data_IF_375547498817
#
_entry.id   IF_375547498817
#
_cell.length_a   1.000
_cell.length_b   1.000
_cell.length_c   1.000
_cell.angle_alpha   90.00
_cell.angle_beta   90.00
_cell.angle_gamma   90.00
#
_symmetry.space_group_name_H-M   'P 1'
#
loop_
_entity.id
_entity.type
_entity.pdbx_description
1 polymer ?
#
# COMPACT_ATOMS: atom_id res chain seq x y z
N UNK A 1 -2.79 -21.26 2.49
CA UNK A 1 -1.64 -20.21 2.60
C UNK A 1 -2.50 -19.15 3.41
N UNK A 2 -2.11 -19.46 4.85
CA UNK A 2 -3.26 -18.53 6.04
C UNK A 2 -3.24 -16.77 5.50
N UNK A 3 -3.95 -15.87 5.90
CA UNK A 3 -4.14 -14.63 6.32
C UNK A 3 -2.98 -14.08 7.27
N UNK A 4 -2.39 -14.92 8.09
CA UNK A 4 -1.38 -14.74 8.90
C UNK A 4 0.00 -14.59 8.49
N UNK A 5 0.04 -15.37 7.25
CA UNK A 5 1.63 -15.29 6.70
C UNK A 5 2.05 -13.75 6.10
N UNK A 6 1.84 -13.12 6.60
CA UNK A 6 1.69 -11.04 5.50
C UNK A 6 1.42 -10.56 6.75
N UNK A 7 1.96 -9.13 6.79
CA UNK A 7 1.56 -7.80 7.60
C UNK A 7 2.27 -6.81 6.54
N UNK A 8 2.17 -5.67 7.56
CA UNK A 8 3.27 -4.05 7.23
C UNK A 8 3.14 -3.39 8.19
N UNK A 9 3.75 -1.88 7.92
CA UNK A 9 3.48 -0.68 8.51
C UNK A 9 3.51 0.14 7.82
N UNK A 10 2.30 1.37 8.40
CA UNK A 10 2.03 2.42 8.39
C UNK A 10 2.92 3.25 8.74
N UNK A 11 2.98 4.70 8.47
CA UNK A 11 3.14 5.41 8.77
C UNK A 11 2.50 6.67 8.38
N UNK A 12 2.60 7.72 8.74
CA UNK A 12 1.91 9.35 8.53
C UNK A 12 2.72 10.56 9.04
N UNK A 13 3.20 11.59 8.15
CA UNK A 13 4.57 11.73 8.55
C UNK A 13 5.72 11.42 8.84
N UNK A 14 5.63 10.17 8.56
CA UNK A 14 7.26 9.40 9.28
C UNK A 14 7.06 8.90 10.75
N UNK A 15 5.83 9.18 10.99
CA UNK A 15 5.65 8.67 12.39
C UNK A 15 4.70 7.26 11.92
N UNK A 16 4.90 6.64 13.10
CA UNK A 16 4.25 4.84 12.34
C UNK A 16 2.74 4.95 13.09
N UNK A 17 2.22 4.50 12.41
CA UNK A 17 0.54 4.93 12.19
C UNK A 17 -0.45 2.96 13.38
N UNK A 18 -1.06 2.73 13.83
CA UNK A 18 -2.03 1.77 13.52
C UNK A 18 -2.85 1.32 12.73
N UNK A 19 -2.26 1.18 11.77
CA UNK A 19 -2.78 0.87 10.15
C UNK A 19 -2.64 0.01 9.69
N UNK A 20 -2.30 -1.27 10.61
CA UNK A 20 -1.56 -2.46 10.33
C UNK A 20 -3.21 -3.37 10.68
N UNK A 21 -3.22 -4.85 9.49
CA UNK A 21 -4.50 -5.63 9.55
C UNK A 21 -5.62 -4.60 9.82
N UNK A 22 -5.55 -3.80 8.91
CA UNK A 22 -7.02 -3.17 8.96
C UNK A 22 -8.61 -3.48 8.38
N UNK A 23 -9.17 -3.11 8.90
CA UNK A 23 -10.56 -3.38 8.09
C UNK A 23 -11.33 -2.17 8.43
N UNK A 24 -11.93 -1.90 7.11
CA UNK A 24 -12.51 -0.95 7.03
C UNK A 24 -13.81 -1.17 6.49
N UNK A 25 -14.63 -0.51 7.49
CA UNK A 25 -16.54 -0.69 7.30
C UNK A 25 -16.77 0.46 7.37
N UNK A 26 -18.40 0.59 7.23
CA UNK A 26 -19.24 2.05 7.08
C UNK A 26 -18.80 2.43 8.50
N UNK A 27 -18.82 1.76 9.79
CA UNK A 27 -18.75 2.40 11.11
C UNK A 27 -17.33 3.20 11.42
N UNK A 28 -16.00 3.01 10.29
CA UNK A 28 -14.72 3.42 10.06
C UNK A 28 -13.53 2.38 9.81
N UNK A 29 -12.41 2.89 10.35
CA UNK A 29 -11.32 2.05 10.49
C UNK A 29 -11.06 1.25 11.58
N UNK A 30 -11.02 0.17 11.84
CA UNK A 30 -10.76 -0.77 13.09
C UNK A 30 -9.21 -1.41 12.77
N UNK A 31 -8.30 -1.26 13.59
CA UNK A 31 -6.92 -2.47 13.57
C UNK A 31 -7.44 -3.91 14.15
N UNK A 32 -7.41 -5.03 13.37
CA UNK A 32 -7.50 -6.48 13.48
C UNK A 32 -6.65 -7.10 13.74
N UNK A 33 -5.30 -6.96 14.48
CA UNK A 33 -3.98 -7.37 14.80
C UNK A 33 -4.47 -8.84 15.00
N UNK A 34 -4.01 -9.68 13.92
CA UNK A 34 -3.69 -11.24 13.80
C UNK A 34 -4.91 -11.82 14.99
N UNK A 35 -6.24 -11.90 15.11
CA UNK A 35 -7.08 -12.22 16.00
C UNK A 35 -7.02 -13.84 15.60
N UNK A 36 -6.49 -14.77 16.56
CA UNK A 36 -6.46 -16.04 16.40
C UNK A 36 -7.24 -16.61 15.38
N UNK A 37 -6.86 -17.83 15.00
CA UNK A 37 -7.43 -18.76 13.63
C UNK A 37 -8.85 -19.73 14.58
N UNK A 38 -10.00 -18.36 14.11
CA UNK A 38 -11.19 -18.67 15.29
C UNK A 38 -12.08 -17.77 16.14
N UNK A 39 -11.46 -16.44 16.44
CA UNK A 39 -11.82 -15.22 16.65
C UNK A 39 -12.34 -14.28 15.57
N UNK A 40 -13.14 -14.24 15.32
CA UNK A 40 -12.88 -12.43 14.03
C UNK A 40 -14.21 -11.93 15.17
N UNK A 41 -13.73 -10.81 15.59
CA UNK A 41 -15.00 -9.73 15.94
C UNK A 41 -15.56 -9.85 15.08
N UNK A 42 -17.43 -9.85 15.01
CA UNK A 42 -18.64 -9.78 14.25
C UNK A 42 -18.05 -8.93 13.26
N UNK A 43 -17.49 -7.42 13.59
CA UNK A 43 -17.48 -5.90 12.39
C UNK A 43 -16.24 -6.25 11.95
N UNK A 44 -15.27 -7.07 11.68
CA UNK A 44 -14.65 -7.94 11.33
C UNK A 44 -14.60 -9.02 9.98
N UNK A 45 -15.90 -9.01 10.12
CA UNK A 45 -16.30 -10.28 8.77
C UNK A 45 -16.98 -9.70 8.09
N UNK A 46 -17.83 -8.10 7.86
CA UNK A 46 -18.03 -7.60 6.90
C UNK A 46 -17.80 -6.77 6.36
N UNK A 47 -16.44 -5.94 6.74
CA UNK A 47 -15.67 -5.02 6.32
C UNK A 47 -14.72 -5.09 5.17
N UNK A 48 -13.92 -4.43 4.36
CA UNK A 48 -12.76 -4.24 3.49
C UNK A 48 -11.68 -4.93 4.43
N UNK A 49 -10.68 -5.76 3.80
CA UNK A 49 -9.66 -5.92 4.68
C UNK A 49 -8.00 -5.48 4.09
N UNK A 50 -7.15 -4.91 4.51
CA UNK A 50 -5.94 -4.60 4.48
C UNK A 50 -5.20 -5.07 5.21
N UNK A 51 -3.96 -5.55 4.84
CA UNK A 51 -2.86 -5.58 5.99
C UNK A 51 -1.93 -4.29 6.41
N UNK A 52 -2.46 -3.54 5.12
CA UNK A 52 -1.82 -1.80 5.73
C UNK A 52 -3.25 -0.81 4.83
N UNK A 53 -3.30 0.00 5.31
CA UNK A 53 -4.25 1.27 4.95
C UNK A 53 -3.80 2.87 5.22
N UNK A 54 -3.70 3.47 3.61
CA UNK A 54 -2.89 4.39 3.89
C UNK A 54 -3.77 5.42 3.95
N UNK A 55 -3.71 7.16 4.44
CA UNK A 55 -4.47 7.87 4.55
C UNK A 55 -5.48 8.24 4.72
N UNK A 56 -6.25 9.60 4.26
CA UNK A 56 -6.85 9.40 5.34
C UNK A 56 -8.12 10.92 4.78
N UNK A 57 -9.51 10.98 5.17
CA UNK A 57 -10.65 11.64 4.52
C UNK A 57 -11.01 10.92 3.43
N UNK A 58 -10.81 11.69 2.45
CA UNK A 58 -11.99 10.62 0.84
C UNK A 58 -11.04 10.03 0.40
N UNK A 59 -9.80 9.75 0.29
CA UNK A 59 -8.52 8.98 -0.14
C UNK A 59 -8.00 7.65 0.74
N UNK A 60 -8.32 6.26 0.54
CA UNK A 60 -7.79 5.50 1.22
C UNK A 60 -6.48 4.69 0.55
N UNK A 61 -5.46 4.36 0.50
CA UNK A 61 -4.82 3.17 -0.18
C UNK A 61 -4.71 2.09 0.40
N UNK A 62 -5.42 1.13 0.42
CA UNK A 62 -5.33 -0.04 0.97
C UNK A 62 -4.28 -1.44 0.10
N UNK A 63 -3.09 -1.62 1.15
CA UNK A 63 -1.96 -2.84 0.10
C UNK A 63 -2.29 -3.69 1.13
N UNK A 64 -2.65 -5.43 0.23
CA UNK A 64 -3.09 -6.79 0.70
C UNK A 64 -2.04 -7.59 -0.10
N UNK A 65 -1.49 -8.20 1.20
CA UNK A 65 0.08 -8.88 0.86
C UNK A 65 0.94 -7.94 0.00
N UNK A 66 1.95 -8.82 -0.53
CA UNK A 66 2.83 -8.67 -1.57
C UNK A 66 2.53 -8.07 -3.08
N UNK A 67 1.70 -8.19 -3.47
CA UNK A 67 1.04 -7.93 -4.94
C UNK A 67 0.24 -6.27 -4.91
N UNK A 68 -1.03 -6.49 -4.21
CA UNK A 68 -1.96 -6.07 -4.52
C UNK A 68 -2.50 -4.45 -3.64
N UNK A 69 -2.41 -3.30 -4.27
CA UNK A 69 -3.02 -2.34 -4.14
C UNK A 69 -4.70 -1.80 -4.87
N UNK A 70 -5.19 -1.17 -3.41
CA UNK A 70 -6.75 -0.71 -3.85
C UNK A 70 -6.73 0.92 -3.91
N UNK A 71 -7.11 1.63 -4.60
CA UNK A 71 -7.48 2.99 -4.27
C UNK A 71 -8.99 3.17 -4.07
N UNK A 72 -9.31 3.65 -2.52
CA UNK A 72 -10.68 3.87 -2.58
C UNK A 72 -10.61 5.52 -2.30
N UNK A 73 -11.85 6.15 -3.45
CA UNK A 73 -12.14 7.78 -3.10
C UNK A 73 -13.29 7.81 -2.47
N UNK A 74 -13.93 8.26 -1.67
CA UNK A 74 -15.35 8.59 -1.02
C UNK A 74 -15.55 6.99 -0.40
N UNK A 75 -14.71 5.92 -0.45
CA UNK A 75 -15.32 4.89 -0.36
C UNK A 75 -15.39 3.86 -1.50
N UNK A 76 -15.89 4.20 -2.84
CA UNK A 76 -15.68 3.83 -3.69
C UNK A 76 -14.43 3.29 -4.70
N UNK A 77 -14.38 2.29 -5.02
CA UNK A 77 -13.04 1.39 -5.58
C UNK A 77 -12.81 2.62 -7.23
N UNK A 78 -11.53 2.92 -7.67
CA UNK A 78 -11.05 3.55 -8.67
C UNK A 78 -9.86 2.82 -9.04
N UNK A 79 -10.57 2.18 -10.55
CA UNK A 79 -9.28 1.56 -11.43
C UNK A 79 -7.85 1.60 -11.14
N UNK A 80 -6.81 0.86 -10.94
CA UNK A 80 -5.54 1.41 -11.35
C UNK A 80 -5.12 1.89 -12.48
N UNK A 81 -5.96 1.11 -13.45
CA UNK A 81 -5.28 1.57 -14.72
C UNK A 81 -5.93 2.79 -15.55
N UNK A 82 -7.56 3.41 -14.56
CA UNK A 82 -7.84 4.56 -15.25
C UNK A 82 -6.96 5.93 -14.73
N UNK A 83 -6.02 5.81 -13.96
CA UNK A 83 -5.24 6.71 -12.94
C UNK A 83 -4.02 6.81 -13.00
N UNK A 84 -3.49 5.77 -13.23
CA UNK A 84 -1.92 5.95 -13.88
C UNK A 84 -1.59 6.82 -14.81
N UNK A 85 -0.23 7.52 -14.40
CA UNK A 85 0.30 8.61 -15.03
C UNK A 85 1.05 8.38 -16.62
N UNK A 86 1.43 7.42 -16.20
CA UNK A 86 2.18 6.58 -17.16
C UNK A 86 1.68 4.89 -17.59
N UNK A 87 1.96 4.51 -19.24
CA UNK A 87 1.76 3.28 -19.45
C UNK A 87 3.04 2.79 -19.86
N UNK A 88 2.61 1.04 -19.41
CA UNK A 88 3.97 0.29 -19.77
C UNK A 88 3.67 -0.88 -20.31
N UNK A 89 3.95 -1.23 -21.63
CA UNK A 89 3.72 -2.59 -22.30
C UNK A 89 3.46 -3.83 -21.61
N UNK A 90 2.74 -3.96 -21.66
CA UNK A 90 1.88 -5.52 -20.92
C UNK A 90 0.85 -4.67 -18.99
N UNK A 91 0.89 -4.08 -18.95
CA UNK A 91 -0.10 -3.50 -17.62
C UNK A 91 -1.19 -3.58 -17.46
N UNK A 92 -2.17 -3.67 -18.36
CA UNK A 92 -3.48 -4.20 -18.60
C UNK A 92 -3.35 -5.77 -18.55
N UNK A 93 -4.42 -6.39 -17.83
CA UNK A 93 -5.22 -7.68 -18.47
C UNK A 93 -6.01 -7.84 -19.40
N UNK A 94 -5.47 -8.44 -20.51
CA UNK A 94 -6.72 -8.15 -21.87
C UNK A 94 -7.17 -7.33 -22.40
N UNK A 95 -7.94 -6.93 -22.98
CA UNK A 95 -8.36 -5.82 -23.52
C UNK A 95 -9.21 -5.38 -22.65
N UNK A 96 -9.57 -5.61 -21.50
CA UNK A 96 -10.06 -4.78 -20.41
C UNK A 96 -9.62 -3.17 -19.67
N UNK A 97 -10.15 -2.70 -19.50
CA UNK A 97 -9.84 -1.19 -19.18
C UNK A 97 -9.56 -0.89 -17.67
N UNK A 98 -9.82 -2.14 -16.51
CA UNK A 98 -10.09 -1.55 -15.59
C UNK A 98 -8.70 -2.56 -14.60
N UNK A 99 -8.22 -4.05 -15.45
CA UNK A 99 -7.68 -4.32 -14.83
C UNK A 99 -6.53 -4.53 -15.17
N UNK A 100 -5.19 -3.88 -13.69
CA UNK A 100 -4.12 -3.50 -13.81
C UNK A 100 -3.17 -4.49 -13.80
N UNK A 101 -2.31 -4.89 -14.37
CA UNK A 101 -0.97 -5.65 -14.18
C UNK A 101 0.29 -4.81 -13.61
N UNK A 102 0.42 -5.64 -12.58
CA UNK A 102 1.99 -5.18 -11.64
C UNK A 102 3.21 -5.73 -12.47
N UNK A 103 3.19 -6.46 -13.08
CA UNK A 103 4.24 -7.01 -13.54
C UNK A 103 5.61 -6.88 -13.72
N UNK A 104 5.07 -5.76 -15.41
CA UNK A 104 5.91 -5.08 -15.86
C UNK A 104 6.64 -4.14 -15.25
N UNK A 105 5.79 -3.39 -14.24
CA UNK A 105 6.32 -2.31 -13.02
C UNK A 105 7.58 -2.93 -12.11
N UNK A 106 6.92 -4.09 -11.45
CA UNK A 106 7.81 -5.11 -10.96
C UNK A 106 9.15 -5.35 -11.66
N UNK A 107 9.15 -5.74 -12.97
CA UNK A 107 10.28 -6.21 -13.78
C UNK A 107 11.27 -4.89 -14.19
N UNK A 108 10.40 -3.67 -14.50
CA UNK A 108 11.70 -2.53 -14.56
C UNK A 108 11.98 -2.03 -13.49
N UNK A 109 11.31 -2.57 -12.19
CA UNK A 109 12.22 -2.15 -11.05
C UNK A 109 11.80 -0.02 -10.80
N UNK A 110 10.95 0.42 -10.84
CA UNK A 110 10.33 1.41 -10.41
C UNK A 110 9.13 1.42 -10.21
N UNK A 111 8.84 2.27 -9.70
CA UNK A 111 7.46 3.01 -9.01
C UNK A 111 6.48 3.38 -10.53
N UNK A 112 5.13 2.92 -10.01
CA UNK A 112 3.99 3.15 -10.72
C UNK A 112 3.85 4.74 -10.36
N UNK A 113 2.78 5.74 -10.48
CA UNK A 113 2.69 6.87 -10.09
C UNK A 113 0.94 6.71 -10.86
N UNK A 114 0.06 6.91 -10.09
CA UNK A 114 -1.18 7.39 -9.81
C UNK A 114 -1.41 8.68 -9.26
N UNK A 115 -2.64 9.43 -10.05
CA UNK A 115 -3.07 10.84 -9.62
C UNK A 115 -4.82 10.22 -9.64
N UNK A 116 -5.34 11.01 -8.42
CA UNK A 116 -6.69 11.11 -8.15
C UNK A 116 -7.02 12.38 -7.46
N UNK A 117 -7.77 12.95 -8.18
CA UNK A 117 -8.30 14.12 -7.77
C UNK A 117 -7.22 14.91 -6.95
N UNK A 118 -6.06 15.14 -7.56
CA UNK A 118 -4.92 15.66 -6.98
C UNK A 118 -4.11 15.19 -5.82
N UNK A 119 -4.96 13.49 -5.72
CA UNK A 119 -3.65 13.18 -4.59
C UNK A 119 -3.06 12.21 -5.78
N UNK A 120 -1.37 12.24 -5.25
CA UNK A 120 -0.54 11.26 -5.84
C UNK A 120 -0.07 9.93 -4.93
N UNK A 121 -0.19 8.82 -5.91
CA UNK A 121 0.12 7.50 -5.10
C UNK A 121 1.14 7.06 -6.08
N UNK A 122 1.84 6.70 -5.24
CA UNK A 122 3.53 5.87 -5.87
C UNK A 122 3.11 4.31 -5.10
N UNK A 123 3.63 3.54 -6.23
CA UNK A 123 3.69 1.89 -5.82
C UNK A 123 4.88 1.60 -6.22
N UNK A 124 5.08 0.06 -5.86
CA UNK A 124 6.72 -0.05 -5.90
C UNK A 124 6.70 -1.32 -5.20
N UNK A 125 6.77 -2.65 -6.29
CA UNK A 125 6.71 -3.66 -6.26
C UNK A 125 7.90 -4.29 -6.27
N UNK A 126 8.39 -5.26 -5.52
CA UNK A 126 9.27 -5.88 -5.48
C UNK A 126 9.49 -7.42 -5.29
N UNK A 127 10.10 -8.17 -6.21
CA UNK A 127 10.11 -9.56 -5.83
C UNK A 127 10.71 -10.23 -4.30
N UNK A 128 11.89 -9.10 -4.89
CA UNK A 128 13.60 -9.70 -3.44
C UNK A 128 13.44 -8.23 -2.90
N UNK A 129 13.00 -8.16 -1.52
CA UNK A 129 12.00 -8.88 -0.59
C UNK A 129 10.54 -9.06 -1.66
N UNK A 130 9.58 -9.84 -1.26
CA UNK A 130 8.63 -9.98 -1.39
C UNK A 130 7.40 -9.13 -0.66
N UNK A 131 7.50 -7.53 -1.15
CA UNK A 131 7.06 -6.35 -1.09
C UNK A 131 6.67 -5.69 -2.04
N UNK A 132 5.23 -4.92 -1.54
CA UNK A 132 4.70 -3.82 -2.12
C UNK A 132 4.97 -2.63 -1.12
N UNK A 133 5.30 -1.59 -1.60
CA UNK A 133 5.41 -0.04 -1.11
C UNK A 133 4.76 0.64 -1.57
N UNK A 134 4.03 2.01 -0.79
CA UNK A 134 3.65 2.79 -1.20
C UNK A 134 4.02 4.16 -0.59
N UNK A 135 3.61 5.07 -1.31
CA UNK A 135 3.64 6.71 -0.73
C UNK A 135 2.14 7.15 -1.22
N UNK A 136 1.58 7.93 -0.39
CA UNK A 136 0.23 8.91 -0.63
C UNK A 136 0.75 10.21 -0.31
N UNK A 137 0.79 11.10 -1.29
CA UNK A 137 0.58 12.55 -1.03
C UNK A 137 -0.62 13.21 -1.57
N UNK A 138 -1.68 13.82 -0.49
CA UNK A 138 -2.74 14.39 0.08
C UNK A 138 -2.14 15.41 -1.00
N UNK A 139 -3.76 16.15 -1.56
CA UNK A 139 -3.36 18.13 -1.78
C UNK A 139 -3.33 19.05 -1.03
N UNK A 140 -3.49 18.50 0.47
CA UNK A 140 -3.28 19.81 1.33
C UNK A 140 -1.47 19.33 2.15
N UNK A 141 -0.58 18.40 1.60
CA UNK A 141 0.49 18.20 1.69
C UNK A 141 0.84 16.97 3.00
N UNK A 142 -0.57 16.38 3.27
CA UNK A 142 -0.23 15.69 4.12
C UNK A 142 0.52 13.80 3.37
N UNK A 143 1.23 13.46 3.88
CA UNK A 143 1.99 12.63 3.13
C UNK A 143 1.96 10.85 4.33
N UNK A 144 1.50 9.91 3.41
CA UNK A 144 1.69 8.93 3.66
C UNK A 144 2.48 7.71 3.26
N UNK A 145 3.01 6.66 4.24
CA UNK A 145 3.89 5.86 3.05
C UNK A 145 3.78 4.31 3.88
N UNK A 146 4.31 3.39 3.59
CA UNK A 146 3.63 1.68 4.24
C UNK A 146 4.31 0.95 2.91
N UNK A 147 4.24 -0.29 3.56
CA UNK A 147 4.48 -1.51 2.64
C UNK A 147 3.87 -2.77 3.12
N UNK A 148 3.42 -3.69 2.41
CA UNK A 148 2.76 -5.28 2.90
C UNK A 148 3.77 -6.07 2.39
N UNK A 149 3.76 -7.19 2.86
CA UNK A 149 4.86 -8.32 2.62
C UNK A 149 4.85 -9.63 3.27
N UNK A 150 5.68 -10.91 2.62
CA UNK A 150 5.62 -11.94 3.08
C UNK A 150 5.95 -12.33 4.08
N UNK A 151 5.93 -13.04 5.71
CA UNK A 151 6.59 -13.30 6.44
C UNK A 151 6.99 -12.31 7.54
N UNK A 152 6.62 -10.58 7.34
CA UNK A 152 7.24 -9.26 8.12
C UNK A 152 5.61 -8.92 8.93
N UNK A 153 5.07 -8.94 10.03
CA UNK A 153 4.41 -8.33 10.49
C UNK A 153 3.01 -9.37 10.71
N UNK A 154 2.13 -9.21 11.56
CA UNK A 154 1.05 -10.05 12.16
C UNK A 154 1.13 -10.96 12.58
N UNK A 155 1.83 -11.88 13.32
CA UNK A 155 1.73 -12.82 14.19
C UNK A 155 3.64 -13.37 14.06
N UNK A 156 4.03 -12.57 13.39
CA UNK A 156 5.64 -12.57 13.46
C UNK A 156 6.09 -11.79 14.76
N UNK A 157 6.20 -12.00 15.25
CA UNK A 157 6.71 -11.18 16.84
C UNK A 157 8.20 -11.13 16.79
N UNK A 158 9.25 -12.16 16.54
CA UNK A 158 10.06 -12.98 16.21
C UNK A 158 11.04 -11.81 16.33
N UNK A 159 12.37 -12.04 16.63
CA UNK A 159 13.49 -10.96 16.30
C UNK A 159 14.21 -10.82 15.05
N UNK A 160 14.16 -12.12 14.48
CA UNK A 160 14.20 -11.84 13.20
C UNK A 160 13.07 -11.18 11.71
N UNK A 161 11.97 -11.56 12.12
CA UNK A 161 11.12 -10.53 11.72
C UNK A 161 10.82 -9.35 11.47
N UNK A 162 11.09 -8.50 13.04
CA UNK A 162 11.00 -7.51 13.72
C UNK A 162 12.68 -6.41 12.64
N UNK A 163 13.22 -7.39 12.68
CA UNK A 163 14.89 -6.74 12.09
C UNK A 163 14.27 -7.11 10.92
N UNK A 164 13.56 -7.51 10.31
CA UNK A 164 13.20 -7.78 8.54
C UNK A 164 12.28 -6.35 8.66
N UNK A 165 11.31 -6.18 9.20
CA UNK A 165 10.78 -5.12 9.01
C UNK A 165 11.15 -3.91 8.97
N UNK A 166 12.30 -3.50 10.07
CA UNK A 166 13.10 -2.42 10.26
C UNK A 166 14.18 -2.65 8.54
N UNK A 167 14.44 -3.48 7.94
CA UNK A 167 15.23 -2.96 6.95
C UNK A 167 14.33 -2.89 5.71
N UNK A 168 12.80 -3.30 6.05
CA UNK A 168 11.98 -2.34 4.64
C UNK A 168 11.60 -1.65 5.21
N UNK A 169 11.57 -0.54 6.44
CA UNK A 169 11.43 0.48 6.44
C UNK A 169 12.29 1.64 5.94
N UNK A 170 14.05 0.64 6.25
CA UNK A 170 14.58 1.56 5.33
C UNK A 170 14.89 1.67 4.08
N UNK A 171 14.45 0.78 3.60
CA UNK A 171 13.96 0.86 1.80
C UNK A 171 12.49 1.36 1.69
N UNK A 172 11.38 1.86 2.31
CA UNK A 172 10.88 2.55 1.76
C UNK A 172 11.03 3.60 1.84
N UNK A 173 12.19 4.01 3.03
CA UNK A 173 12.42 5.88 2.72
C UNK A 173 13.18 6.15 2.03
N UNK A 174 14.09 5.21 1.49
CA UNK A 174 15.67 5.52 0.47
C UNK A 174 14.69 5.40 -0.68
N UNK A 175 13.49 4.63 -1.30
CA UNK A 175 13.12 4.14 -2.63
C UNK A 175 12.25 5.88 -2.93
N UNK A 176 11.26 6.13 -1.86
CA UNK A 176 10.39 7.67 -1.82
C UNK A 176 10.96 8.71 -1.56
N UNK A 177 12.41 8.62 -0.83
CA UNK A 177 13.07 9.73 -1.06
C UNK A 177 14.05 10.45 -2.52
N UNK A 178 14.66 9.18 -3.19
CA UNK A 178 15.09 9.63 -4.55
C UNK A 178 13.56 9.65 -5.63
N UNK A 179 12.51 8.99 -5.40
CA UNK A 179 11.82 9.47 -6.38
C UNK A 179 10.67 10.75 -6.18
N UNK A 180 10.49 11.38 -5.02
CA UNK A 180 10.17 12.51 -4.46
C UNK A 180 10.95 13.65 -4.89
N UNK A 181 12.26 13.85 -4.06
CA UNK A 181 13.15 14.67 -4.76
C UNK A 181 13.23 14.81 -6.40
N UNK A 182 13.48 13.64 -7.31
CA UNK A 182 13.20 13.83 -8.79
C UNK A 182 12.04 14.45 -9.11
N UNK A 183 10.78 14.45 -8.63
CA UNK A 183 9.63 15.00 -8.86
C UNK A 183 10.54 16.44 -8.50
N UNK A 184 10.56 16.83 -7.37
CA UNK A 184 10.57 18.32 -6.55
C UNK A 184 12.27 19.13 -7.73
N UNK A 185 12.99 18.73 -8.39
CA UNK A 185 13.73 18.94 -9.31
C UNK A 185 13.15 19.18 -10.90
N UNK A 186 12.98 18.24 -11.14
CA UNK A 186 11.51 18.64 -12.62
C UNK A 186 10.31 19.83 -12.20
N UNK A 187 10.00 19.79 -11.17
CA UNK A 187 8.74 21.02 -10.88
C UNK A 187 9.83 22.39 -10.48
N UNK A 188 10.89 22.64 -10.95
CA UNK A 188 11.51 24.25 -11.12
C UNK A 188 11.14 24.36 -12.44
N UNK A 189 10.80 25.62 -12.30
CA UNK A 189 10.39 26.26 -13.52
C UNK A 189 12.08 27.27 -13.98
#
# INVERSE_FOLDING_TARGET
MAYSDYGGRAYSHGLREERCDAVLSEDGITSSPGIFPGLVLPEAQTGRKFHVLLGEGELLVGLYKQTSATILLRGEEVPLLRCVQERIEGDAYGDGEDDFNSDPWQAEGRPATFEVEGHRIHLFWSERPCVIFAHVTHPDGTEWSGWSGYEVGAGFDGPLAVKEGERLDGMLFSIFEEVLHGERRTARP
#
